data_IF_392506878483
#
_entry.id   IF_392506878483
#
_cell.length_a   1.000
_cell.length_b   1.000
_cell.length_c   1.000
_cell.angle_alpha   90.00
_cell.angle_beta   90.00
_cell.angle_gamma   90.00
#
_symmetry.space_group_name_H-M   'P 1'
#
loop_
_entity.id
_entity.type
_entity.pdbx_description
1 polymer ?
#
# COMPACT_ATOMS: atom_id res chain seq x y z
N UNK A 1 -4.85 -10.91 13.82
CA UNK A 1 -4.71 -9.48 13.67
C UNK A 1 -5.45 -8.64 12.30
N UNK A 2 -6.09 -7.67 12.28
CA UNK A 2 -6.53 -6.97 10.99
C UNK A 2 -5.36 -6.31 10.14
N UNK A 3 -5.23 -6.16 8.43
CA UNK A 3 -4.34 -5.94 7.61
C UNK A 3 -5.30 -4.76 7.12
N UNK A 4 -4.43 -3.88 7.40
CA UNK A 4 -5.13 -2.97 6.12
C UNK A 4 -4.50 -2.57 4.71
N UNK A 5 -5.32 -2.18 4.02
CA UNK A 5 -4.41 -2.41 2.56
C UNK A 5 -5.24 -1.19 1.64
N UNK A 6 -5.00 -0.36 1.64
CA UNK A 6 -5.07 1.49 1.10
C UNK A 6 -4.34 1.81 -0.18
N UNK A 7 -5.03 2.31 -0.96
CA UNK A 7 -4.80 2.76 -2.25
C UNK A 7 -5.30 4.08 -2.39
N UNK A 8 -4.38 5.06 -2.56
CA UNK A 8 -4.53 6.29 -3.07
C UNK A 8 -4.74 6.32 -5.14
N UNK A 9 -5.92 7.11 -5.40
CA UNK A 9 -5.58 7.03 -7.19
C UNK A 9 -5.33 8.37 -7.25
N UNK A 10 -4.13 8.78 -7.88
CA UNK A 10 -3.72 10.01 -7.47
C UNK A 10 -4.17 10.82 -8.66
N UNK A 11 -4.94 11.91 -8.33
CA UNK A 11 -5.13 12.89 -9.33
C UNK A 11 -7.08 12.51 -9.06
N UNK A 12 -6.88 11.84 -8.99
CA UNK A 12 -8.56 11.50 -9.20
C UNK A 12 -9.52 12.06 -8.32
N UNK A 13 -10.60 12.56 -9.24
CA UNK A 13 -10.91 13.61 -9.07
C UNK A 13 -13.31 13.05 -8.25
N UNK A 14 -13.50 12.06 -9.34
CA UNK A 14 -14.55 11.37 -8.86
C UNK A 14 -14.19 9.89 -8.76
N UNK A 15 -14.85 10.03 -7.79
CA UNK A 15 -15.28 7.90 -7.22
C UNK A 15 -15.87 7.12 -8.00
N UNK A 16 -14.93 5.78 -8.30
CA UNK A 16 -15.32 4.86 -9.05
C UNK A 16 -15.64 3.67 -8.49
N UNK A 17 -16.59 2.82 -9.31
CA UNK A 17 -17.07 1.24 -8.62
C UNK A 17 -16.37 0.35 -9.49
N UNK A 18 -16.16 -0.58 -9.36
CA UNK A 18 -15.65 -1.86 -9.61
C UNK A 18 -16.83 -1.90 -11.22
N UNK A 19 -15.97 -2.03 -12.03
CA UNK A 19 -17.21 -2.55 -13.18
C UNK A 19 -17.12 -4.07 -13.07
N UNK A 20 -16.59 -4.67 -12.26
CA UNK A 20 -16.44 -6.61 -12.37
C UNK A 20 -16.76 -6.66 -10.91
N UNK A 21 -17.10 -8.05 -11.02
CA UNK A 21 -17.37 -8.88 -9.73
C UNK A 21 -15.82 -9.14 -9.16
N UNK A 22 -15.60 -9.50 -7.73
CA UNK A 22 -14.74 -9.55 -7.24
C UNK A 22 -15.00 -10.03 -5.61
N UNK A 23 -14.50 -10.76 -5.13
CA UNK A 23 -14.50 -11.38 -3.61
C UNK A 23 -14.12 -10.08 -2.71
N UNK A 24 -13.22 -9.23 -3.13
CA UNK A 24 -12.82 -8.20 -2.58
C UNK A 24 -13.11 -7.09 -2.72
N UNK A 25 -13.50 -6.28 -1.90
CA UNK A 25 -14.67 -4.85 -1.71
C UNK A 25 -13.60 -3.61 -1.99
N UNK A 26 -14.16 -3.00 -2.69
CA UNK A 26 -13.56 -1.48 -2.66
C UNK A 26 -14.02 -0.30 -2.28
N UNK A 27 -13.93 -0.06 -1.12
CA UNK A 27 -14.23 1.21 -0.01
C UNK A 27 -13.75 2.19 -0.74
N UNK A 28 -14.75 3.34 -0.51
CA UNK A 28 -13.93 4.91 -0.87
C UNK A 28 -14.26 6.02 0.18
N UNK A 29 -13.07 6.70 0.70
CA UNK A 29 -13.48 7.75 1.32
C UNK A 29 -14.02 8.45 1.82
N UNK A 30 -15.14 8.55 0.50
CA UNK A 30 -16.03 10.03 0.31
C UNK A 30 -17.41 9.17 1.20
N UNK A 31 -17.64 7.95 0.64
CA UNK A 31 -18.85 7.24 1.07
C UNK A 31 -18.54 6.56 2.78
N UNK A 32 -17.36 6.81 2.96
CA UNK A 32 -16.97 6.22 4.22
C UNK A 32 -16.24 6.99 4.97
N UNK A 33 -16.81 7.43 6.29
CA UNK A 33 -16.05 8.23 7.20
C UNK A 33 -14.63 7.69 7.76
N UNK A 34 -14.81 6.32 8.12
CA UNK A 34 -13.67 5.74 8.56
C UNK A 34 -12.20 5.70 7.54
N UNK A 35 -12.36 6.24 6.46
CA UNK A 35 -11.26 6.30 5.74
C UNK A 35 -10.13 7.25 5.23
N UNK A 36 -11.08 7.91 6.08
CA UNK A 36 -10.41 9.68 6.38
C UNK A 36 -9.27 9.65 7.66
N UNK A 37 -8.97 8.58 8.59
CA UNK A 37 -8.15 8.32 9.75
C UNK A 37 -7.20 8.65 9.53
N UNK A 38 -6.47 8.38 8.30
CA UNK A 38 -5.32 8.04 8.05
C UNK A 38 -4.44 9.31 7.63
N UNK A 39 -5.25 10.66 6.99
CA UNK A 39 -5.10 12.28 6.68
C UNK A 39 -3.90 12.88 7.60
N UNK A 40 -3.65 12.28 8.84
CA UNK A 40 -2.80 12.60 10.20
C UNK A 40 -1.84 12.35 10.01
N UNK A 41 -1.93 10.90 9.95
CA UNK A 41 -0.24 9.61 10.10
C UNK A 41 0.42 9.18 9.47
N UNK A 42 0.32 9.38 7.93
CA UNK A 42 1.01 9.83 7.00
C UNK A 42 1.32 10.26 5.62
N UNK A 43 2.04 11.61 6.49
CA UNK A 43 1.94 13.14 5.17
C UNK A 43 2.37 12.92 4.28
N UNK A 44 3.53 11.79 3.66
CA UNK A 44 3.86 11.70 2.21
C UNK A 44 2.59 11.71 1.43
N UNK A 45 1.88 10.37 1.73
CA UNK A 45 0.54 10.16 0.87
C UNK A 45 -0.67 11.15 1.07
N UNK A 46 -1.05 11.79 1.94
CA UNK A 46 -1.77 12.37 2.10
C UNK A 46 -2.03 14.13 1.91
N UNK A 47 -0.02 14.56 1.29
CA UNK A 47 -0.09 15.23 0.64
C UNK A 47 -0.91 15.44 -0.74
N UNK A 48 -0.89 14.00 -1.21
CA UNK A 48 -0.85 13.49 -2.69
C UNK A 48 -2.26 14.00 -3.25
N UNK A 49 -3.05 14.67 -4.08
CA UNK A 49 -4.24 14.78 -4.13
C UNK A 49 -4.88 13.60 -4.78
N UNK A 50 -6.14 13.26 -4.56
CA UNK A 50 -6.47 12.15 -4.82
C UNK A 50 -7.64 11.76 -4.17
N UNK A 51 -8.37 10.14 -4.13
CA UNK A 51 -9.07 9.47 -3.90
C UNK A 51 -8.52 8.26 -3.14
N UNK A 52 -9.08 8.25 -1.68
CA UNK A 52 -8.49 6.92 -0.89
C UNK A 52 -9.64 5.84 -1.19
N UNK A 53 -8.85 4.45 -1.52
CA UNK A 53 -9.91 3.15 -1.33
C UNK A 53 -9.07 2.27 -0.41
N UNK A 54 -10.34 2.03 0.03
CA UNK A 54 -9.75 0.50 1.22
C UNK A 54 -10.20 -1.14 0.68
N UNK A 55 -9.14 -2.03 0.20
CA UNK A 55 -9.35 -3.12 -0.07
C UNK A 55 -9.66 -4.08 1.32
N UNK A 56 -11.21 -4.78 0.87
CA UNK A 56 -11.45 -5.20 2.28
C UNK A 56 -11.87 -6.76 1.77
N UNK A 57 -12.02 -8.07 2.91
CA UNK A 57 -12.70 -9.29 1.97
C UNK A 57 -12.82 -9.32 3.80
N UNK A 58 -14.47 -9.71 3.30
CA UNK A 58 -14.95 -10.48 4.86
C UNK A 58 -14.65 -11.66 4.96
N UNK A 59 -14.00 -11.84 6.17
CA UNK A 59 -13.50 -13.20 6.85
C UNK A 59 -14.22 -13.39 8.24
N UNK A 60 -15.07 -14.85 8.41
CA UNK A 60 -15.70 -15.18 9.41
C UNK A 60 -16.19 -14.32 10.32
N UNK A 61 -17.20 -13.32 9.91
CA UNK A 61 -17.58 -11.90 10.19
C UNK A 61 -16.98 -10.60 10.29
N UNK A 62 -15.49 -10.42 10.06
CA UNK A 62 -14.36 -9.47 10.32
C UNK A 62 -14.09 -9.42 8.73
N UNK A 63 -14.19 -7.73 8.89
CA UNK A 63 -13.92 -7.18 7.61
C UNK A 63 -12.25 -6.30 8.20
N UNK A 64 -11.37 -6.95 6.56
CA UNK A 64 -10.03 -6.15 6.72
C UNK A 64 -9.40 -6.95 5.85
N UNK A 65 -8.27 -6.63 5.29
CA UNK A 65 -7.65 -7.02 4.47
C UNK A 65 -7.14 -8.76 4.42
N UNK A 66 -8.13 -9.78 4.48
CA UNK A 66 -7.75 -10.86 4.88
C UNK A 66 -7.60 -11.53 3.53
N UNK A 67 -7.32 -11.11 2.52
CA UNK A 67 -6.56 -11.48 1.11
C UNK A 67 -5.24 -11.61 1.78
N UNK A 68 -4.60 -11.03 2.47
CA UNK A 68 -3.37 -11.13 2.36
C UNK A 68 -2.99 -12.02 4.16
N UNK A 69 -1.43 -12.43 3.39
CA UNK A 69 -0.74 -12.98 4.78
C UNK A 69 0.56 -12.68 5.30
N UNK A 70 1.02 -12.95 6.11
CA UNK A 70 2.48 -12.79 6.35
C UNK A 70 3.36 -13.75 7.31
N UNK A 71 4.74 -13.61 6.79
CA UNK A 71 5.62 -14.65 7.37
C UNK A 71 6.52 -13.85 8.72
N UNK A 72 5.92 -14.19 9.76
CA UNK A 72 6.65 -13.14 11.00
C UNK A 72 7.83 -14.18 11.13
N UNK A 73 8.55 -15.89 11.00
CA UNK A 73 9.12 -16.90 10.92
C UNK A 73 10.11 -16.79 9.65
N UNK A 74 9.87 -15.96 8.87
CA UNK A 74 10.81 -15.74 8.15
C UNK A 74 11.83 -14.71 8.21
N UNK A 75 13.34 -14.89 8.07
CA UNK A 75 14.69 -13.82 8.32
C UNK A 75 14.22 -13.68 6.98
N UNK A 76 14.26 -12.24 6.81
CA UNK A 76 13.75 -11.69 5.21
C UNK A 76 15.13 -11.38 4.47
N UNK A 77 15.29 -12.83 3.20
CA UNK A 77 16.16 -12.34 2.62
C UNK A 77 15.90 -10.90 1.80
N UNK A 78 17.68 -11.07 1.98
CA UNK A 78 17.67 -9.48 1.42
C UNK A 78 17.16 -9.29 0.04
N UNK A 79 17.08 -10.52 -0.60
CA UNK A 79 16.04 -10.10 -1.68
C UNK A 79 15.06 -9.74 -2.04
N UNK A 80 14.05 -9.53 -1.25
CA UNK A 80 13.30 -9.41 -0.65
C UNK A 80 12.56 -7.85 -0.81
N UNK A 81 13.64 -7.71 -0.05
CA UNK A 81 13.78 -5.56 0.03
C UNK A 81 14.48 -5.07 -0.37
N UNK A 82 13.96 -3.93 -1.37
CA UNK A 82 14.82 -3.24 -2.07
C UNK A 82 15.73 -2.51 -1.49
N UNK A 83 16.78 -2.80 -2.49
CA UNK A 83 18.73 -2.31 -2.46
C UNK A 83 18.83 -1.16 -1.94
N UNK A 84 17.99 -0.01 -1.03
CA UNK A 84 18.41 0.93 -0.70
C UNK A 84 18.12 0.99 0.59
N UNK A 85 17.36 -0.14 1.03
CA UNK A 85 16.73 -0.24 2.83
C UNK A 85 18.37 -0.97 3.68
N UNK A 86 19.15 -0.59 3.89
CA UNK A 86 20.41 -0.84 4.18
C UNK A 86 20.20 -0.57 5.84
N UNK A 87 20.04 0.08 6.93
CA UNK A 87 19.11 0.06 7.97
C UNK A 87 18.60 -1.05 8.49
N UNK A 88 19.63 -1.87 9.21
CA UNK A 88 18.98 -3.16 9.52
C UNK A 88 18.29 -2.82 10.64
N UNK A 89 17.94 -1.71 11.67
CA UNK A 89 16.80 -1.28 12.32
C UNK A 89 15.62 -1.21 11.63
N UNK A 90 15.54 -0.55 10.66
CA UNK A 90 14.15 -0.68 9.78
C UNK A 90 14.40 -1.95 9.21
N UNK A 91 15.37 -2.89 8.51
CA UNK A 91 14.82 -4.60 8.58
C UNK A 91 14.22 -5.13 8.89
N UNK A 92 14.57 -4.86 10.42
CA UNK A 92 13.82 -5.75 11.68
C UNK A 92 12.52 -5.38 11.56
N UNK A 93 12.32 -3.88 11.11
CA UNK A 93 10.56 -3.48 11.63
C UNK A 93 9.81 -3.66 10.48
N UNK A 94 10.27 -4.49 9.19
CA UNK A 94 9.52 -4.33 8.01
C UNK A 94 9.15 -6.09 8.21
N UNK A 95 8.14 -6.45 7.73
CA UNK A 95 7.61 -7.68 7.54
C UNK A 95 6.53 -7.95 6.57
N UNK A 96 7.16 -8.62 5.24
CA UNK A 96 6.72 -8.48 4.02
C UNK A 96 4.70 -9.38 3.91
N UNK A 97 4.29 -8.49 3.20
CA UNK A 97 2.57 -8.50 3.04
C UNK A 97 2.52 -9.32 1.78
N UNK A 98 2.24 -10.21 2.01
CA UNK A 98 1.92 -11.16 1.14
C UNK A 98 -0.02 -11.28 0.30
N UNK A 99 0.10 -11.43 -0.79
CA UNK A 99 -1.01 -11.58 -1.30
C UNK A 99 -1.34 -12.83 -1.47
N UNK A 100 -2.20 -14.18 -1.13
CA UNK A 100 -2.84 -15.27 -0.88
C UNK A 100 -2.96 -15.10 -2.66
N UNK A 101 -2.73 -16.55 -2.79
CA UNK A 101 -2.37 -16.84 -4.63
C UNK A 101 -4.00 -17.27 -4.56
N UNK A 102 -5.34 -17.64 -4.11
CA UNK A 102 -6.30 -17.51 -4.69
C UNK A 102 -6.60 -15.85 -5.11
N UNK A 103 -6.46 -14.53 -4.56
CA UNK A 103 -6.92 -13.21 -4.62
C UNK A 103 -5.49 -12.54 -5.50
N UNK A 104 -4.13 -13.22 -5.84
CA UNK A 104 -4.02 -12.59 -6.77
C UNK A 104 -3.93 -11.95 -7.84
N UNK A 105 -5.28 -12.69 -8.06
CA UNK A 105 -5.87 -12.13 -10.13
C UNK A 105 -6.95 -11.01 -9.51
N UNK A 106 -7.47 -11.14 -8.76
CA UNK A 106 -8.75 -10.31 -8.10
C UNK A 106 -8.25 -8.88 -7.71
N UNK A 107 -6.89 -8.88 -6.42
CA UNK A 107 -6.20 -7.61 -6.34
C UNK A 107 -5.39 -6.94 -7.89
N UNK A 108 -4.46 -8.17 -8.39
CA UNK A 108 -3.83 -7.25 -9.68
C UNK A 108 -4.89 -6.94 -10.65
N UNK A 109 -6.56 -7.14 -10.52
CA UNK A 109 -7.53 -6.56 -11.63
C UNK A 109 -7.63 -5.32 -11.14
N UNK A 110 -8.37 -5.40 -9.23
CA UNK A 110 -8.15 -4.60 -8.90
C UNK A 110 -7.58 -3.11 -8.92
N UNK A 111 -6.15 -3.24 -8.93
CA UNK A 111 -5.23 -2.31 -9.20
C UNK A 111 -4.96 -1.77 -10.98
N UNK A 112 -5.31 -2.93 -10.90
CA UNK A 112 -5.31 -2.32 -12.69
C UNK A 112 -6.16 -1.65 -13.19
N UNK A 113 -7.14 -1.92 -12.55
CA UNK A 113 -8.40 -1.18 -12.85
C UNK A 113 -8.48 0.40 -11.92
N UNK A 114 -7.85 0.37 -11.01
CA UNK A 114 -7.75 1.97 -10.09
C UNK A 114 -6.23 2.41 -10.94
N UNK A 115 -5.32 2.42 -11.03
CA UNK A 115 -4.42 2.81 -12.48
C UNK A 115 -4.93 3.30 -13.69
N UNK A 116 -5.97 2.77 -14.15
CA UNK A 116 -6.86 3.15 -15.24
C UNK A 116 -7.77 4.42 -14.85
N UNK A 117 -7.76 4.24 -13.67
CA UNK A 117 -8.73 6.07 -12.83
C UNK A 117 -7.77 6.92 -12.78
N UNK A 118 -6.59 7.15 -12.50
CA UNK A 118 -5.68 7.73 -12.73
C UNK A 118 -5.42 8.77 -13.44
N UNK A 119 -5.88 10.01 -13.61
CA UNK A 119 -5.66 10.70 -14.82
C UNK A 119 -4.11 10.53 -15.28
N UNK A 120 -2.91 10.09 -14.15
CA UNK A 120 -1.70 9.93 -14.38
C UNK A 120 -1.47 8.57 -14.49
N UNK A 121 -2.23 7.94 -14.51
CA UNK A 121 -2.08 6.37 -14.46
C UNK A 121 -0.97 5.63 -13.14
N UNK A 122 -0.70 6.17 -12.10
CA UNK A 122 -0.68 6.49 -10.86
C UNK A 122 -1.41 6.24 -9.67
N UNK A 123 -1.08 4.79 -8.98
CA UNK A 123 -1.56 5.18 -7.56
C UNK A 123 -0.69 4.92 -6.91
N UNK A 124 -0.87 5.15 -5.54
CA UNK A 124 0.05 4.75 -4.43
C UNK A 124 -0.22 3.70 -3.20
N UNK A 125 0.43 2.79 -2.68
CA UNK A 125 -0.02 1.55 -2.08
C UNK A 125 0.31 1.81 -0.32
N UNK A 126 -0.75 2.08 0.21
CA UNK A 126 -0.34 1.46 1.94
C UNK A 126 -0.67 0.42 2.52
N UNK A 127 0.05 -0.44 2.47
CA UNK A 127 0.26 -1.82 2.98
C UNK A 127 0.59 -1.59 4.80
N UNK A 128 -0.68 -2.17 5.87
CA UNK A 128 0.04 -1.76 6.95
C UNK A 128 -0.33 -3.16 8.11
N UNK A 129 0.28 -3.72 8.74
CA UNK A 129 0.63 -4.49 9.86
C UNK A 129 0.52 -3.49 10.94
N UNK A 130 -0.24 -3.96 12.05
CA UNK A 130 0.29 -3.04 13.54
C UNK A 130 1.89 -2.61 13.56
N UNK A 131 2.29 -1.29 13.55
CA UNK A 131 3.50 -0.47 13.31
C UNK A 131 3.77 0.28 14.09
N UNK A 132 4.79 1.34 14.75
CA UNK A 132 4.92 2.05 15.03
C UNK A 132 5.34 3.08 13.83
N UNK A 133 4.30 4.23 14.09
CA UNK A 133 4.80 5.51 12.67
C UNK A 133 5.79 5.57 11.91
N UNK A 134 6.72 4.85 11.07
CA UNK A 134 7.39 5.44 9.91
C UNK A 134 6.95 4.99 9.05
N UNK A 135 6.81 5.96 8.22
CA UNK A 135 6.46 6.19 6.36
C UNK A 135 7.79 5.52 5.73
N UNK A 136 7.57 4.67 4.73
CA UNK A 136 8.81 4.17 4.07
C UNK A 136 7.90 4.15 2.76
N UNK A 137 8.57 5.09 2.03
CA UNK A 137 8.51 5.30 0.60
C UNK A 137 9.43 4.49 -0.45
N UNK A 138 8.84 3.39 -1.03
CA UNK A 138 9.23 2.67 -2.25
C UNK A 138 9.07 3.08 -3.28
N UNK A 139 10.09 3.60 -4.02
CA UNK A 139 9.65 4.28 -5.54
C UNK A 139 8.91 3.61 -6.32
N UNK A 140 8.63 4.55 -7.42
CA UNK A 140 7.73 3.57 -8.80
C UNK A 140 7.96 2.44 -9.40
N UNK A 141 6.64 1.67 -8.77
CA UNK A 141 6.89 0.33 -9.48
C UNK A 141 5.85 0.33 -11.05
N UNK A 142 6.11 -0.08 -11.80
CA UNK A 142 5.22 -0.68 -13.38
C UNK A 142 4.71 -1.79 -12.90
N UNK A 143 3.52 -2.21 -12.96
CA UNK A 143 2.29 -3.33 -12.88
C UNK A 143 2.91 -4.20 -13.54
N UNK A 144 3.41 -3.86 -15.25
CA UNK A 144 3.66 -4.89 -16.42
C UNK A 144 5.05 -4.84 -16.10
N UNK A 145 5.87 -5.15 -15.19
CA UNK A 145 7.24 -5.62 -14.83
C UNK A 145 7.02 -6.79 -14.73
N UNK A 146 7.55 -8.08 -15.42
CA UNK A 146 7.88 -9.55 -15.09
C UNK A 146 8.83 -9.13 -14.23
N UNK A 147 9.18 -10.30 -13.06
CA UNK A 147 10.35 -10.75 -12.02
C UNK A 147 10.99 -9.90 -12.10
N UNK A 148 11.71 -8.56 -11.38
CA UNK A 148 12.57 -7.87 -11.70
C UNK A 148 14.03 -8.77 -11.24
N UNK A 149 14.69 -8.95 -12.14
CA UNK A 149 15.91 -8.84 -12.33
C UNK A 149 16.75 -7.87 -11.55
N UNK A 150 17.45 -6.96 -10.95
CA UNK A 150 18.13 -6.27 -10.35
C UNK A 150 18.81 -5.54 -11.31
N UNK A 151 18.05 -4.24 -11.75
CA UNK A 151 18.58 -4.01 -12.75
C UNK A 151 18.59 -2.09 -12.45
N UNK A 152 19.37 -1.23 -11.73
CA UNK A 152 19.41 -0.28 -11.17
C UNK A 152 17.84 0.63 -11.85
N UNK A 153 17.51 1.21 -10.95
CA UNK A 153 16.52 2.78 -10.68
C UNK A 153 17.38 3.65 -10.27
N UNK A 154 18.46 4.33 -11.08
CA UNK A 154 18.91 5.40 -10.34
C UNK A 154 17.77 6.57 -10.82
N UNK A 155 17.26 6.57 -9.64
CA UNK A 155 16.45 7.99 -9.25
C UNK A 155 15.10 8.09 -7.90
N UNK A 156 16.18 8.39 -6.96
CA UNK A 156 15.25 9.06 -5.71
C UNK A 156 13.88 8.65 -5.07
N UNK A 157 14.68 7.11 -3.97
CA UNK A 157 14.25 7.25 -3.16
C UNK A 157 14.55 8.09 -2.00
N UNK A 158 13.85 8.67 -0.78
CA UNK A 158 13.95 9.65 -0.29
C UNK A 158 13.75 9.17 1.59
N UNK A 159 14.89 8.80 2.17
CA UNK A 159 13.82 8.75 3.43
C UNK A 159 13.00 9.76 4.18
N UNK A 160 12.09 10.07 4.23
CA UNK A 160 11.29 11.04 5.57
C UNK A 160 11.02 10.67 6.52
N UNK A 161 12.14 11.47 7.40
CA UNK A 161 12.27 11.67 9.00
C UNK A 161 11.15 12.68 9.15
N UNK A 162 10.01 12.40 9.93
CA UNK A 162 9.46 13.80 9.93
C UNK A 162 10.08 14.22 11.30
N UNK A 163 10.75 15.81 11.32
CA UNK A 163 11.29 16.34 12.57
C UNK A 163 10.35 16.37 13.58
N UNK A 164 11.30 16.09 15.05
CA UNK A 164 10.66 15.99 15.79
C UNK A 164 10.38 17.20 16.46
N UNK A 165 8.96 18.01 16.67
CA UNK A 165 8.90 18.98 17.24
C UNK A 165 9.01 18.66 18.75
N UNK A 166 10.37 20.05 19.12
CA UNK A 166 11.02 20.21 20.59
C UNK A 166 9.88 20.57 20.98
N UNK A 167 9.06 20.51 22.03
CA UNK A 167 8.04 20.56 22.90
C UNK A 167 9.23 21.76 24.42
N UNK A 168 9.53 22.46 23.97
CA UNK A 168 10.13 23.33 25.55
C UNK A 168 9.26 23.20 26.88
#
# INVERSE_FOLDING_TARGET
MPYDFNVLVVNQREKTRLPFTSAISVLNEIDDEDGRRYHTIYPFMTQTSGIWYSLIKEDDGVVYASFCETHFEHVQDETVLPYWIKDEDVKYQLTPLIIKKDDEEDVRRIISYLIEQSPIKTVMLLARYQSEDKEIISGVMSLNGGVYSNSNPSQSAKEYIPARSNQS
#
